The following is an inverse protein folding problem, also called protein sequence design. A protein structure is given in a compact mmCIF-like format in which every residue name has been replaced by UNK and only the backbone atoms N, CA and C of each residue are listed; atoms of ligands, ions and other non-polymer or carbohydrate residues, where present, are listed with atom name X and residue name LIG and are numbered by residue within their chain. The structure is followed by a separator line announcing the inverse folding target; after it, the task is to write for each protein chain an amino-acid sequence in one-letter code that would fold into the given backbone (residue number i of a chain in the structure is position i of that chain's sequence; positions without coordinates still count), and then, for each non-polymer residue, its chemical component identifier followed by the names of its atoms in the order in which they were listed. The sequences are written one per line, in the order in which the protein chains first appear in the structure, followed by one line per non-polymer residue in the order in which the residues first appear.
data_IF_677860822291
#
_entry.id   IF_677860822291
#
_cell.length_a   1.000
_cell.length_b   1.000
_cell.length_c   1.000
_cell.angle_alpha   90.00
_cell.angle_beta   90.00
_cell.angle_gamma   90.00
#
_symmetry.space_group_name_H-M   'P 1'
#
loop_
_entity.id
_entity.type
_entity.pdbx_description
1 polymer ?
#
# COMPACT_ATOMS: atom_id res chain seq x y z
N UNK A 1 -68.48 -68.21 -10.59
CA UNK A 1 -67.11 -68.88 -11.81
C UNK A 1 -66.44 -68.28 -11.96
N UNK A 2 -66.31 -66.96 -12.03
CA UNK A 2 -65.06 -66.87 -12.34
C UNK A 2 -64.24 -66.93 -13.62
N UNK A 3 -63.70 -65.99 -13.62
CA UNK A 3 -63.35 -64.89 -14.78
C UNK A 3 -61.60 -64.95 -14.43
N UNK A 4 -60.85 -64.92 -15.38
CA UNK A 4 -59.69 -64.73 -15.75
C UNK A 4 -58.56 -65.71 -15.17
N UNK A 5 -57.82 -66.21 -16.50
CA UNK A 5 -56.35 -66.83 -16.40
C UNK A 5 -55.43 -66.17 -17.73
N UNK A 6 -55.08 -64.90 -17.57
CA UNK A 6 -54.28 -64.63 -18.75
C UNK A 6 -52.52 -64.87 -18.43
N UNK A 7 -51.56 -65.36 -19.36
CA UNK A 7 -50.62 -66.12 -18.69
C UNK A 7 -49.94 -65.05 -18.02
N UNK A 8 -49.46 -64.99 -17.26
CA UNK A 8 -48.81 -63.81 -16.21
C UNK A 8 -46.98 -64.08 -17.12
N UNK A 9 -46.58 -63.05 -17.35
CA UNK A 9 -44.98 -62.78 -16.94
C UNK A 9 -44.37 -63.03 -17.82
N UNK A 10 -43.31 -62.86 -18.37
CA UNK A 10 -42.39 -61.53 -17.86
C UNK A 10 -41.12 -61.99 -17.43
N UNK A 11 -39.97 -61.45 -17.32
CA UNK A 11 -38.51 -61.54 -17.18
C UNK A 11 -37.96 -62.91 -17.20
N UNK A 12 -37.94 -62.67 -18.86
CA UNK A 12 -36.82 -63.21 -19.57
C UNK A 12 -35.53 -62.54 -19.75
N UNK A 13 -35.40 -61.34 -19.74
CA UNK A 13 -34.36 -60.95 -20.00
C UNK A 13 -33.80 -60.12 -19.01
N UNK A 14 -33.89 -59.86 -17.75
CA UNK A 14 -33.32 -59.63 -16.95
C UNK A 14 -32.31 -60.34 -15.72
N UNK A 15 -31.95 -61.19 -16.81
CA UNK A 15 -30.38 -62.12 -16.84
C UNK A 15 -29.38 -61.82 -17.11
N UNK A 16 -29.43 -60.78 -17.83
CA UNK A 16 -28.14 -60.58 -18.70
C UNK A 16 -27.45 -59.19 -18.89
N UNK A 17 -27.64 -58.33 -18.12
CA UNK A 17 -27.37 -57.00 -18.02
C UNK A 17 -27.11 -56.79 -16.52
N UNK A 18 -26.43 -57.14 -15.58
CA UNK A 18 -25.94 -56.32 -14.48
C UNK A 18 -24.68 -57.09 -14.23
N UNK A 19 -23.88 -57.21 -15.04
CA UNK A 19 -22.11 -57.52 -14.83
C UNK A 19 -21.83 -56.52 -13.26
N UNK A 20 -21.05 -57.40 -12.58
CA UNK A 20 -20.93 -56.83 -10.95
C UNK A 20 -20.14 -55.99 -11.40
N UNK A 21 -20.07 -54.56 -11.90
CA UNK A 21 -19.01 -53.68 -12.29
C UNK A 21 -19.14 -52.76 -11.39
N UNK A 22 -20.07 -52.24 -10.81
CA UNK A 22 -20.42 -51.03 -9.73
C UNK A 22 -19.73 -50.77 -8.59
N UNK A 23 -19.34 -51.79 -7.72
CA UNK A 23 -18.47 -51.89 -6.92
C UNK A 23 -16.69 -51.71 -7.18
N UNK A 24 -16.55 -52.69 -8.21
CA UNK A 24 -14.90 -52.56 -9.07
C UNK A 24 -14.55 -51.23 -9.30
N UNK A 25 -15.86 -50.39 -10.12
CA UNK A 25 -15.17 -49.02 -10.76
C UNK A 25 -14.88 -48.21 -9.45
N UNK A 26 -15.98 -47.92 -8.57
CA UNK A 26 -16.01 -47.05 -7.54
C UNK A 26 -14.68 -47.09 -6.69
N UNK A 27 -14.46 -48.86 -6.48
CA UNK A 27 -13.16 -49.14 -5.24
C UNK A 27 -11.87 -48.73 -5.99
N UNK A 28 -11.79 -48.78 -7.70
CA UNK A 28 -10.25 -48.42 -8.50
C UNK A 28 -10.76 -46.51 -8.42
N UNK A 29 -11.55 -45.87 -8.32
CA UNK A 29 -11.59 -44.76 -8.30
C UNK A 29 -10.94 -44.06 -6.91
N UNK A 30 -11.36 -44.54 -5.92
CA UNK A 30 -10.93 -44.34 -4.15
C UNK A 30 -9.59 -44.60 -4.65
N UNK A 31 -8.97 -45.76 -4.62
CA UNK A 31 -7.68 -46.05 -5.07
C UNK A 31 -6.85 -44.73 -5.83
N UNK A 32 -7.47 -44.15 -6.72
CA UNK A 32 -7.17 -43.24 -7.68
C UNK A 32 -7.40 -41.96 -6.73
N UNK A 33 -7.89 -41.80 -6.26
CA UNK A 33 -7.79 -40.62 -5.22
C UNK A 33 -7.05 -40.75 -4.05
N UNK A 34 -6.59 -41.63 -3.12
CA UNK A 34 -5.98 -42.21 -2.35
C UNK A 34 -4.37 -41.68 -2.94
N UNK A 35 -4.03 -42.41 -4.00
CA UNK A 35 -2.76 -42.22 -4.92
C UNK A 35 -2.43 -40.77 -4.45
N UNK A 36 -3.49 -40.17 -5.41
CA UNK A 36 -3.46 -38.75 -5.59
C UNK A 36 -3.31 -37.91 -4.06
N UNK A 37 -4.09 -38.07 -2.94
CA UNK A 37 -3.79 -37.83 -1.54
C UNK A 37 -2.30 -37.49 -1.47
N UNK A 38 -2.07 -38.88 -1.45
CA UNK A 38 -0.37 -39.62 -0.97
C UNK A 38 0.44 -38.96 -1.90
N UNK A 39 -0.14 -38.66 -3.29
CA UNK A 39 1.16 -37.33 -4.09
C UNK A 39 0.84 -36.29 -3.47
N UNK A 40 0.07 -35.67 -3.26
CA UNK A 40 -0.34 -34.33 -2.89
C UNK A 40 0.66 -33.90 -1.61
N UNK A 41 0.51 -35.36 -0.32
CA UNK A 41 0.93 -35.09 0.71
C UNK A 41 2.60 -34.95 0.69
N UNK A 42 2.91 -36.21 -0.11
CA UNK A 42 4.62 -36.23 -0.86
C UNK A 42 5.06 -34.91 -1.37
N UNK A 43 4.46 -34.05 -2.30
CA UNK A 43 4.68 -32.77 -2.72
C UNK A 43 4.36 -31.83 -1.37
N UNK A 44 4.02 -31.22 -1.39
CA UNK A 44 3.80 -30.77 0.32
C UNK A 44 5.10 -30.69 1.12
N UNK A 45 5.32 -32.09 1.40
CA UNK A 45 6.56 -32.46 2.13
C UNK A 45 8.02 -31.61 1.19
N UNK A 46 8.02 -32.25 0.13
CA UNK A 46 8.77 -31.68 -0.56
C UNK A 46 9.18 -29.91 -0.95
N UNK A 47 7.81 -29.21 -0.80
CA UNK A 47 7.75 -27.75 -0.96
C UNK A 47 8.32 -27.48 0.40
N UNK A 48 7.79 -28.15 1.47
CA UNK A 48 8.08 -27.70 3.08
C UNK A 48 9.64 -27.93 3.43
N UNK A 49 10.18 -29.09 2.68
CA UNK A 49 12.01 -29.52 2.68
C UNK A 49 12.49 -28.50 2.04
N UNK A 50 12.59 -28.13 0.52
CA UNK A 50 13.18 -27.23 -0.30
C UNK A 50 12.70 -25.43 0.66
N UNK A 51 12.06 -25.19 0.96
CA UNK A 51 11.43 -24.23 1.80
C UNK A 51 13.02 -23.97 2.88
N UNK A 52 12.69 -25.17 3.96
CA UNK A 52 13.83 -25.44 4.72
C UNK A 52 15.00 -25.22 4.22
N UNK A 53 15.73 -25.71 3.28
CA UNK A 53 16.87 -25.48 2.40
C UNK A 53 17.38 -24.52 2.21
N UNK A 54 16.41 -23.32 1.76
CA UNK A 54 16.63 -21.96 1.19
C UNK A 54 16.83 -21.50 2.41
N UNK A 55 16.02 -21.87 3.27
CA UNK A 55 16.60 -20.52 4.51
C UNK A 55 17.53 -20.91 5.38
N UNK A 56 18.05 -22.31 4.74
CA UNK A 56 18.77 -22.64 5.66
C UNK A 56 20.26 -22.09 5.16
N UNK A 57 20.35 -22.63 3.43
CA UNK A 57 21.22 -21.60 2.66
C UNK A 57 21.28 -19.73 2.49
N UNK A 58 19.68 -19.28 2.88
CA UNK A 58 20.15 -18.20 2.94
C UNK A 58 20.38 -17.62 4.29
N UNK A 59 20.43 -18.53 5.53
CA UNK A 59 21.19 -18.21 6.49
C UNK A 59 22.76 -18.47 6.64
N UNK A 60 23.20 -18.99 5.82
CA UNK A 60 24.85 -19.42 5.98
C UNK A 60 25.22 -18.58 4.84
N UNK A 61 24.63 -17.97 3.76
CA UNK A 61 24.85 -16.90 2.61
C UNK A 61 24.58 -15.60 3.59
N UNK A 62 23.88 -15.65 4.89
CA UNK A 62 23.43 -13.76 5.05
C UNK A 62 24.87 -13.48 5.55
N UNK A 63 24.89 -12.29 5.16
CA UNK A 63 25.97 -11.40 6.28
C UNK A 63 25.27 -11.55 7.37
N UNK A 64 26.41 -11.28 8.59
CA UNK A 64 25.40 -10.46 9.90
C UNK A 64 24.39 -9.46 9.74
N UNK A 65 23.32 -9.25 9.51
CA UNK A 65 22.41 -8.38 9.62
C UNK A 65 23.28 -6.89 10.27
N UNK A 66 23.74 -6.10 9.58
CA UNK A 66 23.69 -5.29 10.54
C UNK A 66 22.57 -4.94 11.13
N UNK A 67 22.97 -4.20 12.14
CA UNK A 67 21.71 -3.44 12.55
C UNK A 67 20.61 -2.37 11.80
N UNK A 68 19.85 -2.85 11.69
CA UNK A 68 18.63 -1.77 11.02
C UNK A 68 19.03 -0.38 10.60
N UNK A 69 19.54 0.11 9.59
CA UNK A 69 19.73 1.61 9.48
C UNK A 69 18.89 2.29 10.55
N UNK A 70 19.06 3.02 11.13
CA UNK A 70 18.46 3.91 11.78
C UNK A 70 17.09 4.79 10.96
N UNK A 71 16.09 4.32 11.85
CA UNK A 71 14.34 5.35 10.57
C UNK A 71 15.38 6.26 10.47
N UNK A 72 15.21 6.94 9.13
CA UNK A 72 15.83 8.06 8.75
C UNK A 72 15.08 8.92 9.44
N UNK A 73 16.27 10.16 10.17
CA UNK A 73 15.70 10.81 10.63
C UNK A 73 14.85 11.80 10.02
N UNK A 74 13.76 12.69 11.11
CA UNK A 74 12.93 13.37 10.23
C UNK A 74 13.97 14.30 9.30
N UNK A 75 14.72 14.45 9.78
CA UNK A 75 15.75 15.63 9.34
C UNK A 75 15.92 14.70 7.42
N UNK A 76 16.81 13.95 7.22
CA UNK A 76 16.38 13.56 6.04
C UNK A 76 15.39 12.95 5.31
N UNK A 77 13.83 13.11 6.08
CA UNK A 77 13.03 12.97 5.19
C UNK A 77 12.46 14.46 4.90
N UNK A 78 12.79 15.32 5.57
CA UNK A 78 12.91 16.71 5.26
C UNK A 78 13.84 17.03 3.99
N UNK A 79 14.99 16.56 3.99
CA UNK A 79 15.43 16.90 2.98
C UNK A 79 15.48 16.79 1.72
N UNK A 80 14.76 15.19 1.63
CA UNK A 80 14.19 14.09 0.45
C UNK A 80 13.13 15.12 -0.13
N UNK A 81 11.95 15.63 0.51
CA UNK A 81 10.92 16.30 0.21
C UNK A 81 11.39 17.62 -0.29
N UNK A 82 12.25 18.36 0.64
CA UNK A 82 13.15 19.59 -0.28
C UNK A 82 13.81 19.40 -1.27
N UNK A 83 13.74 18.23 -1.48
CA UNK A 83 14.97 17.69 -3.02
C UNK A 83 13.78 17.81 -4.20
N UNK A 84 12.82 17.17 -3.66
CA UNK A 84 11.98 17.08 -4.40
C UNK A 84 11.09 18.35 -5.37
N UNK A 85 10.85 19.05 -4.33
CA UNK A 85 10.30 20.56 -4.49
C UNK A 85 10.96 21.24 -5.24
N UNK A 86 12.22 21.46 -4.63
CA UNK A 86 13.64 22.26 -5.79
C UNK A 86 13.14 21.40 -7.49
N UNK A 87 13.14 20.14 -7.13
CA UNK A 87 13.04 19.84 -8.90
C UNK A 87 11.95 20.20 -9.45
N UNK A 88 10.85 20.25 -8.57
CA UNK A 88 9.69 20.57 -9.18
C UNK A 88 9.12 21.78 -9.69
N UNK A 89 10.12 22.59 -8.36
CA UNK A 89 10.13 24.21 -8.99
C UNK A 89 11.33 24.47 -10.45
N UNK A 90 12.28 23.98 -10.37
CA UNK A 90 13.02 23.71 -11.51
C UNK A 90 12.12 22.85 -13.01
N UNK A 91 11.61 22.48 -12.82
CA UNK A 91 10.60 21.78 -13.89
C UNK A 91 10.07 22.33 -14.68
N UNK A 92 9.21 23.21 -13.20
CA UNK A 92 7.95 24.50 -13.82
C UNK A 92 9.09 25.45 -14.68
N UNK A 93 10.08 25.86 -14.80
CA UNK A 93 10.93 26.81 -14.56
C UNK A 93 10.90 28.09 -13.87
N UNK A 94 9.91 27.86 -12.51
CA UNK A 94 10.19 28.78 -11.72
C UNK A 94 11.34 29.77 -11.06
N UNK A 95 11.96 28.61 -11.08
CA UNK A 95 13.50 28.83 -10.79
C UNK A 95 14.89 28.17 -11.24
N UNK A 96 16.23 28.42 -11.03
CA UNK A 96 16.96 27.48 -11.71
C UNK A 96 17.97 27.30 -10.29
N UNK A 97 18.52 26.32 -10.53
CA UNK A 97 19.59 26.03 -9.32
C UNK A 97 21.23 25.84 -10.16
N UNK A 98 22.17 26.59 -9.83
CA UNK A 98 22.98 26.93 -10.16
C UNK A 98 23.93 26.25 -9.30
N UNK A 99 25.07 25.43 -10.07
CA UNK A 99 26.04 24.64 -9.23
C UNK A 99 27.26 25.46 -8.92
N UNK A 100 27.88 26.07 -8.30
CA UNK A 100 29.45 26.34 -8.44
C UNK A 100 31.12 25.12 -8.32
N UNK A 101 31.75 25.68 -8.42
CA UNK A 101 32.78 24.86 -8.92
C UNK A 101 33.35 24.24 -7.46
N UNK A 102 33.33 25.31 -6.49
CA UNK A 102 33.67 24.92 -4.97
C UNK A 102 32.71 24.33 -4.29
N UNK A 103 31.62 23.90 -4.63
CA UNK A 103 30.15 23.47 -3.78
C UNK A 103 29.27 24.33 -3.18
N UNK A 104 28.97 25.42 -4.16
CA UNK A 104 28.54 26.61 -3.76
C UNK A 104 26.96 25.97 -4.69
N UNK A 105 26.04 26.61 -3.99
CA UNK A 105 24.61 26.38 -4.42
C UNK A 105 23.80 27.61 -4.28
N UNK A 106 23.68 28.32 -5.60
CA UNK A 106 22.92 29.67 -5.71
C UNK A 106 21.26 29.43 -6.63
N UNK A 107 20.51 30.05 -5.87
CA UNK A 107 19.06 29.57 -6.63
C UNK A 107 18.25 31.38 -6.98
N UNK A 108 18.38 30.91 -8.33
CA UNK A 108 17.95 31.30 -9.14
C UNK A 108 16.25 31.87 -9.36
N UNK A 109 15.20 32.81 -8.78
CA UNK A 109 14.43 32.94 -8.66
C UNK A 109 13.67 33.44 -9.85
N UNK A 110 12.89 32.85 -11.03
CA UNK A 110 11.93 33.47 -12.06
C UNK A 110 10.61 33.99 -11.70
N UNK A 111 10.81 35.07 -12.39
CA UNK A 111 9.41 36.17 -11.83
C UNK A 111 8.17 35.84 -12.84
N UNK A 112 7.52 35.15 -12.07
CA UNK A 112 6.42 34.94 -13.07
C UNK A 112 5.19 36.04 -12.75
N UNK A 113 4.75 36.36 -13.87
CA UNK A 113 3.51 37.72 -13.87
C UNK A 113 2.57 36.95 -14.25
N UNK A 114 2.12 36.94 -12.39
CA UNK A 114 1.01 36.13 -11.96
C UNK A 114 -0.48 37.62 -12.39
N UNK A 115 -0.97 37.57 -13.95
CA UNK A 115 -2.07 38.48 -14.38
C UNK A 115 -3.39 38.51 -13.01
N UNK A 116 -3.24 38.18 -11.61
CA UNK A 116 -4.31 39.07 -11.09
C UNK A 116 -4.70 40.30 -11.30
N UNK A 117 -5.90 39.94 -12.17
CA UNK A 117 -6.32 41.45 -12.16
C UNK A 117 -6.74 42.49 -10.96
N UNK A 118 -5.63 43.49 -11.12
CA UNK A 118 -5.63 44.26 -10.19
C UNK A 118 -6.67 44.90 -9.76
N UNK A 119 -7.16 45.07 -8.01
CA UNK A 119 -7.55 46.51 -8.08
C UNK A 119 -6.59 47.51 -7.08
N UNK A 120 -6.14 49.07 -7.79
CA UNK A 120 -4.99 49.46 -7.55
C UNK A 120 -5.36 50.45 -6.43
N UNK A 121 -4.25 50.66 -5.45
CA UNK A 121 -4.04 51.64 -4.47
C UNK A 121 -2.74 52.13 -4.53
N UNK A 122 -2.32 53.38 -4.68
CA UNK A 122 -1.18 53.84 -5.58
C UNK A 122 -0.10 54.45 -4.55
N UNK A 123 1.06 54.18 -4.69
CA UNK A 123 2.21 55.22 -4.90
C UNK A 123 2.62 55.21 -3.59
N UNK A 124 4.22 54.84 -3.45
CA UNK A 124 5.03 55.86 -2.08
C UNK A 124 6.16 55.59 -2.90
N UNK A 125 6.83 56.36 -3.35
CA UNK A 125 8.32 56.24 -3.92
C UNK A 125 9.47 56.64 -2.83
N UNK A 126 10.44 56.31 -3.29
CA UNK A 126 11.79 56.41 -2.57
C UNK A 126 12.96 55.68 -2.07
N UNK A 127 13.86 55.40 -3.36
CA UNK A 127 15.44 55.54 -2.99
C UNK A 127 16.25 54.45 -1.68
N UNK A 128 16.64 53.97 -2.56
CA UNK A 128 18.18 53.65 -1.84
C UNK A 128 19.13 53.84 -1.06
N UNK A 129 19.75 52.86 -0.34
CA UNK A 129 20.85 52.54 0.19
C UNK A 129 20.52 51.94 1.65
N UNK A 130 21.32 50.78 1.62
CA UNK A 130 22.21 49.78 2.87
C UNK A 130 23.24 50.77 3.47
N UNK A 131 23.31 50.46 5.00
CA UNK A 131 23.05 49.13 5.81
C UNK A 131 22.99 49.97 7.39
N UNK A 132 22.62 49.35 8.16
CA UNK A 132 23.15 49.87 9.56
C UNK A 132 22.56 48.51 10.29
N UNK A 133 23.59 48.08 11.31
CA UNK A 133 23.86 47.24 12.27
C UNK A 133 23.35 48.17 13.41
N UNK A 134 22.34 47.75 14.37
CA UNK A 134 22.34 48.16 15.71
C UNK A 134 21.90 47.09 15.98
N UNK A 135 22.82 46.25 17.07
CA UNK A 135 22.41 45.91 18.41
C UNK A 135 21.41 46.29 19.29
N UNK A 136 20.68 46.72 20.08
CA UNK A 136 19.72 46.87 21.35
C UNK A 136 19.64 46.22 21.85
N UNK A 137 19.67 45.28 23.04
CA UNK A 137 18.78 44.88 24.17
C UNK A 137 18.06 45.09 24.63
N UNK A 138 17.10 45.37 24.81
CA UNK A 138 16.31 45.60 26.09
C UNK A 138 15.17 44.44 26.88
N UNK A 139 15.02 43.56 27.40
CA UNK A 139 14.22 42.66 28.31
C UNK A 139 13.21 43.83 28.83
N UNK A 140 11.78 42.99 28.40
CA UNK A 140 10.15 43.34 29.12
C UNK A 140 9.61 42.03 29.40
N UNK A 141 9.50 41.41 30.58
CA UNK A 141 9.00 40.96 30.84
C UNK A 141 7.29 41.27 30.71
N UNK A 142 6.60 40.89 29.95
CA UNK A 142 5.22 40.42 30.65
C UNK A 142 4.04 39.45 29.60
N UNK A 143 3.68 38.20 30.45
CA UNK A 143 2.99 37.39 30.19
C UNK A 143 1.86 37.12 31.96
N UNK A 144 0.67 37.16 31.67
CA UNK A 144 -0.21 35.89 31.34
C UNK A 144 -1.41 36.81 30.85
N UNK A 145 -2.35 36.23 29.87
CA UNK A 145 -3.35 34.62 30.76
C UNK A 145 -3.86 34.33 29.12
N UNK A 146 -4.19 33.21 29.24
CA UNK A 146 -5.74 32.37 28.39
C UNK A 146 -6.28 33.46 27.80
N UNK A 147 -6.97 33.15 26.38
CA UNK A 147 -8.41 32.82 26.12
C UNK A 147 -8.65 31.77 25.12
N UNK A 148 -9.86 30.90 25.02
CA UNK A 148 -9.46 29.71 24.43
C UNK A 148 -10.22 29.82 23.26
N UNK A 149 -9.89 29.09 22.00
CA UNK A 149 -10.65 29.06 20.86
C UNK A 149 -10.28 27.71 20.17
N UNK A 150 -9.78 26.76 20.42
CA UNK A 150 -9.69 26.02 19.38
C UNK A 150 -10.75 24.78 19.24
N UNK A 151 -11.13 25.89 17.52
CA UNK A 151 -12.04 25.19 16.84
C UNK A 151 -11.85 23.36 16.73
N UNK A 152 -12.93 22.43 17.67
CA UNK A 152 -12.96 21.00 17.64
C UNK A 152 -12.52 20.42 16.18
N UNK A 153 -11.97 19.33 16.13
CA UNK A 153 -12.10 18.63 14.62
C UNK A 153 -13.38 18.39 13.94
N UNK A 154 -13.87 18.10 12.54
CA UNK A 154 -14.97 17.61 12.92
C UNK A 154 -15.46 16.45 12.44
N UNK A 155 -16.01 15.86 13.46
CA UNK A 155 -16.35 14.26 13.57
C UNK A 155 -16.52 13.55 12.36
N UNK A 156 -15.85 12.27 12.63
CA UNK A 156 -16.01 11.14 11.93
C UNK A 156 -17.19 10.72 11.28
N UNK A 157 -17.18 10.82 9.89
CA UNK A 157 -19.02 10.60 9.18
C UNK A 157 -19.15 9.04 9.88
N UNK A 158 -20.39 9.34 10.57
CA UNK A 158 -20.86 7.85 11.13
C UNK A 158 -21.13 6.86 10.15
N UNK A 159 -20.85 5.28 9.80
CA UNK A 159 -21.16 4.52 9.21
C UNK A 159 -22.74 4.13 8.76
N UNK A 160 -22.78 4.07 7.22
CA UNK A 160 -23.93 3.80 6.91
C UNK A 160 -25.04 3.00 7.57
N UNK A 161 -26.48 2.73 7.99
CA UNK A 161 -27.00 2.53 8.86
C UNK A 161 -27.26 0.85 7.56
N UNK A 162 -27.48 -0.22 8.45
CA UNK A 162 -27.65 -1.26 7.77
C UNK A 162 -29.41 -1.42 7.16
N UNK A 163 -29.22 -1.71 5.72
CA UNK A 163 -30.54 -2.04 5.35
C UNK A 163 -31.90 -2.65 6.23
N UNK A 164 -33.15 -2.04 6.35
CA UNK A 164 -34.32 -3.05 6.69
C UNK A 164 -34.49 -4.65 6.27
N UNK A 165 -34.54 -5.27 7.55
CA UNK A 165 -34.86 -7.01 6.82
C UNK A 165 -36.56 -6.90 6.79
N UNK A 166 -36.89 -8.11 5.51
CA UNK A 166 -38.08 -8.49 4.51
C UNK A 166 -38.94 -8.63 5.42
#
# INVERSE_FOLDING_TARGET
ELLTQAPREGWGWMGLRMSPHPPQLTEKLQDAENDSMAKIAELEKQLSQARRELEALREQLSPPRPPSPPAPQPQDCYRLALEQRLLELEEKGLLHILRGPDGDVAIQIVPVVIETQAAPVPTGEATATTPATTTATTTGTDAPVLDSALSPPPAPSAPPAPPPPP
#
